data_IF_238807484465
#
_entry.id   IF_238807484465
#
_cell.length_a   1.000
_cell.length_b   1.000
_cell.length_c   1.000
_cell.angle_alpha   90.00
_cell.angle_beta   90.00
_cell.angle_gamma   90.00
#
_symmetry.space_group_name_H-M   'P 1'
#
loop_
_entity.id
_entity.type
_entity.pdbx_description
1 polymer ?
#
# COMPACT_ATOMS: atom_id res chain seq x y z
N UNK A 1 -64.81 3.06 1.53
CA UNK A 1 -63.60 2.65 1.26
C UNK A 1 -63.07 3.66 0.46
N UNK A 2 -62.27 4.55 1.56
CA UNK A 2 -61.09 5.90 1.23
C UNK A 2 -59.89 5.84 1.28
N UNK A 3 -59.63 6.07 0.21
CA UNK A 3 -58.15 6.61 -0.08
C UNK A 3 -57.65 7.52 0.35
N UNK A 4 -56.93 7.69 1.02
CA UNK A 4 -56.46 9.47 1.46
C UNK A 4 -55.08 9.43 1.03
N UNK A 5 -54.89 10.11 -0.36
CA UNK A 5 -53.63 10.83 -0.58
C UNK A 5 -52.86 11.90 0.05
N UNK A 6 -51.92 11.55 0.94
CA UNK A 6 -51.30 12.79 1.11
C UNK A 6 -49.87 13.43 0.22
N UNK A 7 -49.88 14.54 -0.08
CA UNK A 7 -49.37 15.12 -0.77
C UNK A 7 -48.49 15.88 0.18
N UNK A 8 -46.75 15.56 0.05
CA UNK A 8 -45.99 16.37 0.34
C UNK A 8 -46.08 18.13 0.44
N UNK A 9 -46.09 18.72 1.19
CA UNK A 9 -45.97 20.02 1.12
C UNK A 9 -44.38 20.30 0.81
N UNK A 10 -43.93 21.01 -0.41
CA UNK A 10 -42.63 21.54 -0.38
C UNK A 10 -42.74 23.31 0.43
N UNK A 11 -41.80 22.85 1.39
CA UNK A 11 -41.66 24.42 1.78
C UNK A 11 -40.80 25.27 0.97
N UNK A 12 -40.88 25.99 0.22
CA UNK A 12 -39.72 27.10 -0.06
C UNK A 12 -39.46 27.51 0.82
N UNK A 13 -37.80 27.39 1.29
CA UNK A 13 -36.85 28.24 1.72
C UNK A 13 -36.57 29.15 0.72
N UNK A 14 -36.89 30.64 1.21
CA UNK A 14 -35.82 31.50 0.35
C UNK A 14 -35.10 31.82 1.29
N UNK A 15 -33.94 31.37 0.47
CA UNK A 15 -32.21 31.77 1.30
C UNK A 15 -31.95 32.86 0.84
N UNK A 16 -31.68 33.57 1.59
CA UNK A 16 -30.99 34.74 1.30
C UNK A 16 -29.22 34.98 0.73
N UNK A 17 -29.24 34.62 -0.07
CA UNK A 17 -28.40 34.10 -0.88
C UNK A 17 -26.96 35.99 -0.48
N UNK A 18 -27.50 36.94 -0.33
CA UNK A 18 -26.91 38.23 -0.01
C UNK A 18 -26.02 37.87 1.06
N UNK A 19 -26.05 37.31 2.56
CA UNK A 19 -25.14 37.22 3.30
C UNK A 19 -24.02 36.34 3.14
N UNK A 20 -24.25 35.00 2.62
CA UNK A 20 -23.53 34.10 2.83
C UNK A 20 -22.06 34.59 1.61
N UNK A 21 -21.95 36.12 0.76
CA UNK A 21 -21.49 36.16 -0.05
C UNK A 21 -20.22 37.34 1.08
N UNK A 22 -20.47 38.03 1.49
CA UNK A 22 -19.93 39.05 2.72
C UNK A 22 -18.72 38.02 3.53
N UNK A 23 -19.24 36.75 3.98
CA UNK A 23 -18.70 35.86 4.81
C UNK A 23 -17.37 35.09 4.00
N UNK A 24 -17.51 35.04 2.78
CA UNK A 24 -16.54 34.47 2.01
C UNK A 24 -15.53 36.12 1.73
N UNK A 25 -16.07 37.13 0.85
CA UNK A 25 -15.01 37.98 1.03
C UNK A 25 -14.31 38.48 1.91
N UNK A 26 -15.09 38.35 3.06
CA UNK A 26 -14.02 38.73 3.76
C UNK A 26 -13.08 37.38 4.54
N UNK A 27 -13.45 36.14 4.28
CA UNK A 27 -12.35 34.97 4.74
C UNK A 27 -10.96 34.96 3.19
N UNK A 28 -11.72 35.70 2.62
CA UNK A 28 -10.76 35.42 1.10
C UNK A 28 -9.50 36.32 1.11
N UNK A 29 -10.25 37.62 1.98
CA UNK A 29 -9.47 39.05 1.88
C UNK A 29 -8.21 38.43 3.50
N UNK A 30 -8.55 37.94 4.34
CA UNK A 30 -7.09 37.67 5.06
C UNK A 30 -6.22 36.38 4.69
N UNK A 31 -6.52 35.83 3.80
CA UNK A 31 -6.24 34.41 2.89
C UNK A 31 -4.63 35.22 1.66
N UNK A 32 -5.42 36.84 1.52
CA UNK A 32 -4.50 37.28 0.88
C UNK A 32 -3.39 38.06 0.98
N UNK A 33 -3.17 38.22 2.83
CA UNK A 33 -2.15 39.17 3.10
C UNK A 33 -1.33 38.38 3.25
N UNK A 34 -0.61 37.36 3.67
CA UNK A 34 0.39 37.03 4.30
C UNK A 34 1.08 35.91 3.18
N UNK A 35 1.19 36.91 1.71
CA UNK A 35 1.92 36.14 0.58
C UNK A 35 2.88 37.30 -0.34
N UNK A 36 3.65 38.18 1.08
CA UNK A 36 4.00 39.14 0.20
C UNK A 36 5.95 39.33 0.58
N UNK A 37 6.24 37.65 1.03
CA UNK A 37 7.68 37.82 1.45
C UNK A 37 8.20 36.87 -0.13
N UNK A 38 8.74 37.84 -0.90
CA UNK A 38 9.65 37.14 -2.16
C UNK A 38 10.64 35.78 -1.71
N UNK A 39 10.08 34.72 -2.12
CA UNK A 39 10.35 33.90 -2.29
C UNK A 39 11.51 33.91 -3.08
N UNK A 40 12.82 33.75 -2.41
CA UNK A 40 14.68 34.05 -2.48
C UNK A 40 14.52 32.32 -3.03
N UNK A 41 15.21 32.56 -4.53
CA UNK A 41 15.01 31.45 -5.24
C UNK A 41 16.68 31.19 -5.03
N UNK A 42 16.97 30.76 -3.48
CA UNK A 42 18.18 29.88 -3.42
C UNK A 42 18.13 28.53 -3.22
N UNK A 43 18.98 27.65 -3.64
CA UNK A 43 19.05 26.22 -3.78
C UNK A 43 18.01 25.59 -2.92
N UNK A 44 18.06 26.50 -1.50
CA UNK A 44 17.14 25.93 -0.24
C UNK A 44 15.30 25.93 -0.46
N UNK A 45 15.20 26.58 -1.29
CA UNK A 45 13.60 27.02 -1.64
C UNK A 45 12.72 25.85 -2.21
N UNK A 46 13.65 24.62 -3.14
CA UNK A 46 13.07 23.55 -4.08
C UNK A 46 12.53 22.78 -2.69
N UNK A 47 13.73 22.45 -1.52
CA UNK A 47 13.04 21.90 -0.76
C UNK A 47 12.12 22.36 0.29
N UNK A 48 12.13 23.70 0.71
CA UNK A 48 11.11 23.96 1.90
C UNK A 48 9.73 23.72 0.67
N UNK A 49 9.98 24.23 -1.12
CA UNK A 49 8.53 23.71 -1.21
C UNK A 49 8.23 22.63 -1.17
N UNK A 50 8.83 21.79 -1.53
CA UNK A 50 8.79 19.84 -1.15
C UNK A 50 8.27 19.91 0.01
N UNK A 51 9.50 20.17 1.18
CA UNK A 51 8.43 20.15 2.41
C UNK A 51 7.03 20.44 2.28
N UNK A 52 6.90 21.70 1.53
CA UNK A 52 5.67 22.10 2.36
C UNK A 52 4.46 21.84 1.64
N UNK A 53 4.39 21.15 0.45
CA UNK A 53 3.91 20.44 -0.34
C UNK A 53 3.59 18.69 0.29
N UNK A 54 4.90 18.12 0.43
CA UNK A 54 5.06 17.00 1.43
C UNK A 54 3.89 16.75 2.98
N UNK A 55 3.97 17.99 3.46
CA UNK A 55 3.00 18.24 4.59
C UNK A 55 1.81 18.69 4.20
N UNK A 56 1.58 19.73 3.31
CA UNK A 56 0.05 19.75 2.65
C UNK A 56 -0.92 18.45 2.49
N UNK A 57 0.17 17.55 1.65
CA UNK A 57 -0.83 16.59 1.25
C UNK A 57 -0.90 14.73 2.32
N UNK A 58 0.35 15.25 3.38
CA UNK A 58 0.13 14.58 4.57
C UNK A 58 -0.91 14.90 5.84
N UNK A 59 -1.47 16.35 5.45
CA UNK A 59 -2.44 16.82 6.36
C UNK A 59 -3.92 16.37 5.85
N UNK A 60 -4.07 16.21 4.53
CA UNK A 60 -4.85 15.58 4.11
C UNK A 60 -5.26 13.97 3.84
N UNK A 61 -4.21 13.07 4.58
CA UNK A 61 -4.86 11.86 4.60
C UNK A 61 -4.75 11.53 5.55
N UNK A 62 -5.98 10.48 6.27
CA UNK A 62 -6.48 9.89 6.84
C UNK A 62 -5.24 9.49 8.00
N UNK A 63 -4.24 9.65 7.97
CA UNK A 63 -3.32 8.63 9.08
C UNK A 63 -3.01 9.72 10.05
N UNK A 64 -2.75 9.11 11.27
CA UNK A 64 -2.55 9.23 12.54
C UNK A 64 -1.18 10.32 12.29
N UNK A 65 -1.08 11.23 13.16
CA UNK A 65 0.18 11.94 13.43
C UNK A 65 1.45 11.72 13.88
N UNK A 66 2.35 10.88 13.13
CA UNK A 66 3.28 10.56 13.88
C UNK A 66 4.10 9.38 13.47
N UNK A 67 3.11 9.08 12.20
CA UNK A 67 3.39 7.48 12.00
C UNK A 67 4.03 7.51 10.61
N UNK A 68 5.28 6.56 10.85
CA UNK A 68 6.37 6.92 9.77
C UNK A 68 6.26 5.82 8.79
N UNK A 69 6.49 6.41 7.44
CA UNK A 69 6.07 5.39 6.58
C UNK A 69 7.33 4.98 6.23
N UNK A 70 7.13 2.88 5.93
CA UNK A 70 8.47 2.00 5.71
C UNK A 70 9.49 2.64 4.02
N UNK A 71 10.17 2.91 4.50
CA UNK A 71 11.22 2.84 2.91
C UNK A 71 11.36 2.07 1.91
N UNK A 72 11.91 1.60 0.36
CA UNK A 72 11.76 0.87 -0.12
C UNK A 72 12.62 -0.45 0.13
N UNK A 73 14.26 0.20 0.78
CA UNK A 73 15.58 -0.86 1.01
C UNK A 73 14.52 -2.26 2.85
N UNK A 74 13.78 -1.68 3.35
CA UNK A 74 13.59 -2.30 4.47
C UNK A 74 12.33 -3.25 4.06
N UNK A 75 11.82 -2.75 2.87
CA UNK A 75 10.84 -3.56 2.53
C UNK A 75 11.00 -4.77 1.61
N UNK A 76 12.15 -3.95 0.62
CA UNK A 76 12.73 -5.37 -0.18
C UNK A 76 13.30 -6.18 0.54
N UNK A 77 14.31 -5.81 1.31
CA UNK A 77 14.21 -7.10 2.58
C UNK A 77 13.77 -7.42 3.43
N UNK A 78 12.42 -7.11 3.67
CA UNK A 78 11.52 -8.75 4.06
C UNK A 78 11.38 -8.99 3.23
N UNK A 79 10.94 -8.90 1.61
CA UNK A 79 10.69 -9.45 0.97
C UNK A 79 11.64 -10.45 0.64
N UNK A 80 12.75 -10.51 0.14
CA UNK A 80 13.56 -11.55 0.24
C UNK A 80 13.81 -12.21 1.10
N UNK A 81 14.07 -12.32 2.36
CA UNK A 81 13.70 -13.23 3.69
C UNK A 81 12.42 -13.86 3.72
N UNK A 82 11.20 -13.32 3.33
CA UNK A 82 10.24 -14.21 3.27
C UNK A 82 10.27 -15.48 2.07
N UNK A 83 10.99 -14.85 0.91
CA UNK A 83 11.03 -15.63 -0.52
C UNK A 83 12.57 -16.59 -0.21
N UNK A 84 13.47 -15.87 0.54
CA UNK A 84 14.29 -17.11 0.97
C UNK A 84 13.65 -18.18 1.89
N UNK A 85 13.37 -18.05 2.73
CA UNK A 85 12.70 -19.09 3.89
C UNK A 85 11.43 -19.65 3.04
N UNK A 86 10.70 -19.24 2.96
CA UNK A 86 10.07 -19.88 1.42
C UNK A 86 10.71 -21.21 0.59
N UNK A 87 11.51 -20.20 0.01
CA UNK A 87 12.22 -21.38 -0.86
C UNK A 87 13.12 -22.46 -0.44
N UNK A 88 13.72 -21.96 0.87
CA UNK A 88 14.13 -23.49 2.20
C UNK A 88 12.94 -23.99 2.04
N UNK A 89 11.83 -23.94 2.41
CA UNK A 89 10.68 -24.70 2.85
C UNK A 89 10.65 -25.64 1.91
N UNK A 90 10.23 -25.40 0.47
CA UNK A 90 9.69 -26.05 0.08
C UNK A 90 10.71 -26.67 -1.08
N UNK A 91 12.09 -26.40 -1.04
CA UNK A 91 12.98 -27.24 -1.28
C UNK A 91 13.18 -28.45 -0.29
N UNK A 92 13.22 -28.30 0.71
CA UNK A 92 13.13 -29.33 1.60
C UNK A 92 11.84 -30.29 1.77
N UNK A 93 10.74 -29.83 1.47
CA UNK A 93 9.48 -30.45 1.40
C UNK A 93 9.20 -31.25 0.55
N UNK A 94 9.92 -30.09 -1.19
CA UNK A 94 10.01 -31.20 -2.22
C UNK A 94 11.47 -32.04 -2.21
N UNK A 95 11.95 -32.46 -1.23
CA UNK A 95 13.48 -33.05 -1.51
C UNK A 95 14.40 -32.28 -2.33
N UNK A 96 14.25 -31.55 -2.32
CA UNK A 96 15.07 -30.15 -3.85
C UNK A 96 14.35 -30.24 -5.24
N UNK A 97 13.44 -31.23 -5.22
CA UNK A 97 12.55 -30.99 -6.85
C UNK A 97 12.36 -29.65 -7.32
N UNK A 98 11.93 -29.12 -6.91
CA UNK A 98 11.69 -27.54 -6.86
C UNK A 98 12.54 -26.93 -7.78
N UNK A 99 14.10 -26.78 -7.42
CA UNK A 99 15.24 -26.51 -8.03
C UNK A 99 14.97 -26.95 -9.60
N UNK A 100 14.11 -28.07 -9.91
CA UNK A 100 14.16 -28.29 -11.27
C UNK A 100 13.45 -26.95 -11.98
N UNK A 101 12.65 -26.32 -11.63
CA UNK A 101 11.83 -25.19 -12.36
C UNK A 101 12.69 -24.29 -13.28
N UNK A 102 13.92 -24.29 -12.59
CA UNK A 102 14.50 -23.27 -13.56
C UNK A 102 15.53 -24.09 -14.61
N UNK A 103 15.23 -25.33 -14.81
CA UNK A 103 15.66 -26.61 -15.61
C UNK A 103 15.20 -26.36 -17.19
N UNK A 104 15.80 -25.50 -17.93
CA UNK A 104 14.59 -25.49 -19.02
C UNK A 104 14.45 -26.28 -20.19
N UNK A 105 15.77 -27.00 -19.93
CA UNK A 105 15.21 -28.97 -20.96
C UNK A 105 13.92 -29.13 -20.53
N UNK A 106 13.14 -28.91 -18.56
CA UNK A 106 12.42 -30.08 -18.47
C UNK A 106 11.01 -29.47 -19.33
N UNK A 107 10.88 -27.85 -20.12
CA UNK A 107 10.16 -27.25 -20.62
C UNK A 107 9.69 -28.05 -22.29
N UNK A 108 10.82 -28.43 -22.28
CA UNK A 108 11.05 -28.76 -24.35
C UNK A 108 11.08 -30.48 -23.99
N UNK A 109 10.48 -30.85 -22.92
CA UNK A 109 11.05 -32.76 -23.11
C UNK A 109 9.59 -33.37 -22.35
N UNK A 110 9.17 -34.31 -23.07
CA UNK A 110 7.91 -35.08 -22.20
C UNK A 110 7.88 -35.03 -20.72
N UNK A 111 8.92 -34.38 -19.78
CA UNK A 111 8.39 -34.72 -18.65
C UNK A 111 8.13 -32.36 -18.02
N UNK A 112 7.13 -32.59 -19.14
CA UNK A 112 6.72 -30.71 -19.26
C UNK A 112 5.22 -30.98 -18.36
N UNK A 113 4.67 -31.94 -18.21
CA UNK A 113 3.40 -32.20 -16.41
C UNK A 113 4.35 -32.13 -15.43
N UNK A 114 5.86 -32.20 -15.31
CA UNK A 114 6.44 -32.44 -13.73
C UNK A 114 6.81 -30.78 -14.26
N UNK A 115 6.77 -30.48 -14.99
CA UNK A 115 7.47 -28.82 -14.92
C UNK A 115 6.06 -27.96 -14.41
N UNK A 116 4.99 -28.43 -15.49
CA UNK A 116 4.13 -27.71 -14.35
C UNK A 116 3.75 -27.93 -13.11
N UNK A 117 3.42 -29.02 -12.37
CA UNK A 117 2.94 -29.36 -11.46
C UNK A 117 4.10 -28.56 -10.24
N UNK A 118 5.75 -28.29 -10.32
CA UNK A 118 6.16 -27.60 -9.76
C UNK A 118 5.73 -26.16 -10.04
N UNK A 119 5.75 -25.70 -10.98
CA UNK A 119 5.35 -24.17 -11.14
C UNK A 119 3.89 -23.96 -9.97
N UNK A 120 3.11 -24.96 -10.21
CA UNK A 120 1.92 -24.67 -9.50
C UNK A 120 2.12 -25.02 -7.85
N UNK A 121 2.83 -25.99 -7.65
CA UNK A 121 3.71 -25.65 -6.21
C UNK A 121 4.19 -24.62 -5.45
N UNK A 122 5.15 -23.65 -6.19
CA UNK A 122 5.47 -22.44 -6.31
C UNK A 122 4.67 -21.53 -6.00
N UNK A 123 3.64 -21.52 -7.20
CA UNK A 123 2.69 -20.05 -7.37
C UNK A 123 1.91 -20.29 -5.99
N UNK A 124 1.35 -21.85 -5.82
CA UNK A 124 0.33 -21.71 -5.08
C UNK A 124 0.33 -21.99 -3.57
N UNK A 125 1.71 -22.23 -3.04
CA UNK A 125 2.30 -21.95 -1.64
C UNK A 125 3.02 -20.40 -1.66
N UNK A 126 3.75 -19.68 -2.47
CA UNK A 126 3.83 -18.26 -2.52
C UNK A 126 2.54 -17.65 -1.85
N UNK A 127 1.51 -17.87 -2.75
CA UNK A 127 0.02 -17.06 -2.80
C UNK A 127 -0.49 -17.22 -1.03
N UNK A 128 -0.49 -18.79 -0.76
CA UNK A 128 -0.70 -19.48 0.62
C UNK A 128 0.15 -18.84 1.58
N UNK A 129 0.95 -18.68 1.31
CA UNK A 129 2.07 -18.34 2.55
C UNK A 129 1.83 -16.71 2.59
N UNK A 130 1.87 -15.53 1.95
CA UNK A 130 1.54 -14.24 2.07
C UNK A 130 -0.05 -14.18 2.28
N UNK A 131 -0.90 -14.82 1.92
CA UNK A 131 -2.60 -14.63 2.22
C UNK A 131 -2.35 -15.21 3.95
N UNK A 132 -2.28 -16.07 4.26
CA UNK A 132 -2.19 -16.60 5.18
C UNK A 132 -1.52 -15.75 6.70
N UNK A 133 -0.26 -15.60 6.63
CA UNK A 133 0.39 -14.80 7.16
C UNK A 133 -0.04 -13.40 7.22
N UNK A 134 -0.93 -12.73 6.03
CA UNK A 134 -1.31 -11.52 6.39
C UNK A 134 -2.72 -11.25 7.12
N UNK A 135 -3.78 -12.23 6.67
CA UNK A 135 -5.21 -12.94 7.28
C UNK A 135 -4.46 -13.04 9.07
N UNK A 136 -3.81 -13.70 9.19
CA UNK A 136 -3.50 -14.68 10.51
C UNK A 136 -2.69 -13.71 11.33
N UNK A 137 -1.69 -13.17 11.04
CA UNK A 137 -0.59 -12.36 11.64
C UNK A 137 -0.13 -10.84 11.17
N UNK A 138 -1.29 -10.77 10.09
CA UNK A 138 -1.52 -9.33 9.44
C UNK A 138 -0.12 -8.64 9.12
N UNK A 139 0.66 -9.55 8.78
CA UNK A 139 2.16 -9.34 8.39
C UNK A 139 3.03 -10.53 8.27
N UNK A 140 3.73 -10.78 7.01
CA UNK A 140 4.57 -11.83 7.08
C UNK A 140 6.15 -11.78 7.64
N UNK A 141 6.61 -12.84 8.14
CA UNK A 141 7.73 -12.96 8.84
C UNK A 141 8.86 -11.91 8.68
N UNK A 142 9.25 -12.09 7.36
CA UNK A 142 10.21 -11.00 6.93
C UNK A 142 9.83 -9.83 7.14
N UNK A 143 8.25 -9.18 6.90
CA UNK A 143 7.81 -7.76 7.76
C UNK A 143 7.96 -7.63 8.97
N UNK A 144 7.86 -8.93 9.97
CA UNK A 144 8.30 -8.55 11.29
C UNK A 144 9.40 -8.45 11.69
N UNK A 145 10.68 -8.97 11.18
CA UNK A 145 12.02 -8.70 11.54
C UNK A 145 12.39 -7.22 11.57
N UNK A 146 11.61 -6.65 10.14
CA UNK A 146 12.01 -5.25 10.19
C UNK A 146 10.83 -4.27 10.46
N UNK A 147 10.65 -4.91 11.51
CA UNK A 147 9.43 -4.01 12.38
C UNK A 147 8.52 -3.14 11.69
N UNK A 148 7.77 -4.14 10.36
CA UNK A 148 6.97 -2.84 9.44
C UNK A 148 5.44 -3.64 9.78
N UNK A 149 4.56 -3.01 9.27
CA UNK A 149 2.95 -2.96 9.17
C UNK A 149 2.38 -2.37 8.21
N UNK A 150 1.40 -3.11 8.01
CA UNK A 150 0.51 -3.03 6.67
C UNK A 150 -0.93 -2.60 6.90
N UNK A 151 -1.43 -1.45 7.19
CA UNK A 151 -2.75 -1.10 7.47
C UNK A 151 -3.49 -0.11 6.03
N UNK A 152 -4.72 -0.26 5.99
CA UNK A 152 -5.29 0.47 4.94
C UNK A 152 -4.75 1.50 5.00
N UNK A 153 -5.40 2.74 3.95
CA UNK A 153 -5.13 3.96 3.94
C UNK A 153 -5.05 4.85 4.97
N UNK A 154 -6.79 4.44 5.64
CA UNK A 154 -7.23 5.28 7.26
C UNK A 154 -6.91 4.30 8.04
N UNK A 155 -5.67 4.12 8.03
CA UNK A 155 -5.46 3.09 9.41
C UNK A 155 -6.04 2.41 9.77
N UNK A 156 -6.81 1.92 8.98
CA UNK A 156 -7.75 0.35 9.54
C UNK A 156 -6.53 -0.91 9.43
N UNK A 157 -7.16 -1.58 9.96
CA UNK A 157 -6.86 -3.29 9.65
C UNK A 157 -7.40 -3.53 8.20
N UNK A 158 -6.53 -4.16 7.49
CA UNK A 158 -6.65 -4.54 5.74
C UNK A 158 -7.67 -6.34 6.18
N UNK A 159 -8.75 -5.91 5.71
CA UNK A 159 -9.87 -6.67 5.21
C UNK A 159 -8.69 -8.03 4.04
N UNK A 160 -9.56 -9.59 4.51
CA UNK A 160 -9.70 -10.58 3.99
C UNK A 160 -9.49 -10.70 2.28
N UNK A 161 -9.71 -9.68 1.52
CA UNK A 161 -9.93 -9.50 -0.02
C UNK A 161 -8.61 -8.76 -0.40
N UNK A 162 -8.05 -7.51 0.67
CA UNK A 162 -7.05 -7.07 0.54
C UNK A 162 -5.73 -7.78 0.56
N UNK A 163 -5.67 -8.83 1.64
CA UNK A 163 -4.65 -9.47 1.31
C UNK A 163 -4.56 -10.45 0.43
N UNK A 164 -5.39 -11.24 -0.11
CA UNK A 164 -5.58 -11.95 -1.38
C UNK A 164 -5.27 -10.88 -2.49
N UNK A 165 -5.77 -9.77 -2.83
CA UNK A 165 -5.13 -8.64 -4.03
C UNK A 165 -3.90 -8.68 -3.99
N UNK A 166 -3.51 -8.29 -1.98
CA UNK A 166 -1.73 -8.08 -1.81
C UNK A 166 -0.94 -9.49 -2.30
N UNK A 167 -1.40 -10.77 -2.04
CA UNK A 167 -0.84 -12.29 -1.82
C UNK A 167 -0.56 -12.54 -3.35
N UNK A 168 -1.71 -12.01 -4.36
CA UNK A 168 -1.46 -12.47 -5.77
C UNK A 168 -0.52 -11.44 -6.50
N UNK A 169 -0.39 -9.84 -6.22
CA UNK A 169 0.41 -9.41 -6.82
C UNK A 169 1.96 -9.46 -6.43
N UNK A 170 2.25 -10.13 -5.56
CA UNK A 170 3.46 -10.44 -5.13
C UNK A 170 3.94 -12.16 -5.86
N UNK A 171 2.87 -12.44 -7.04
CA UNK A 171 3.15 -13.09 -7.65
C UNK A 171 3.64 -13.02 -8.75
N UNK A 172 3.95 -11.97 -9.30
CA UNK A 172 4.75 -11.39 -9.86
C UNK A 172 6.10 -11.53 -9.69
N UNK A 173 6.87 -11.69 -8.54
CA UNK A 173 8.13 -11.44 -8.19
C UNK A 173 8.54 -13.15 -8.89
N UNK A 174 8.09 -14.11 -8.88
CA UNK A 174 8.17 -15.35 -9.26
C UNK A 174 8.84 -15.69 -10.64
N UNK A 175 8.40 -14.77 -11.64
CA UNK A 175 8.75 -14.41 -12.68
C UNK A 175 10.07 -14.23 -12.98
N UNK A 176 11.10 -15.07 -13.83
CA UNK A 176 12.38 -14.71 -13.72
C UNK A 176 12.85 -13.70 -14.83
N UNK A 177 13.43 -12.98 -14.47
CA UNK A 177 14.04 -11.64 -15.53
C UNK A 177 13.24 -10.19 -15.05
N UNK A 178 11.57 -10.51 -15.09
CA UNK A 178 10.36 -10.14 -15.03
C UNK A 178 10.71 -9.37 -13.74
N UNK A 179 11.08 -9.87 -12.70
CA UNK A 179 11.37 -10.08 -11.31
C UNK A 179 12.34 -9.14 -10.85
N UNK A 180 12.99 -8.59 -11.53
CA UNK A 180 14.49 -7.64 -10.92
C UNK A 180 14.04 -6.37 -12.01
N UNK A 181 13.46 -6.27 -13.23
CA UNK A 181 12.92 -4.87 -13.75
C UNK A 181 11.55 -4.43 -13.16
N UNK A 182 10.58 -5.28 -12.19
CA UNK A 182 9.24 -5.27 -11.46
C UNK A 182 9.87 -4.58 -10.43
N UNK A 183 10.60 -5.26 -9.55
CA UNK A 183 11.70 -5.18 -8.55
C UNK A 183 11.61 -3.25 -8.36
N UNK A 184 12.94 -3.01 -9.36
CA UNK A 184 13.34 -1.85 -9.70
C UNK A 184 12.46 -1.03 -10.06
N UNK A 185 11.36 -0.90 -10.68
CA UNK A 185 10.39 -0.36 -11.03
C UNK A 185 9.58 0.36 -9.63
N UNK A 186 9.08 -1.20 -9.15
CA UNK A 186 8.51 -0.40 -7.10
C UNK A 186 8.74 -0.04 -7.09
N UNK A 187 10.38 -0.04 -6.26
CA UNK A 187 11.89 0.44 -5.48
C UNK A 187 12.00 1.92 -6.09
N UNK A 188 11.84 2.50 -7.92
CA UNK A 188 12.04 3.81 -8.51
C UNK A 188 10.30 4.24 -7.53
N UNK A 189 9.31 3.82 -7.52
CA UNK A 189 7.61 4.38 -7.12
C UNK A 189 7.90 4.86 -5.64
N UNK A 190 8.36 3.75 -4.79
CA UNK A 190 8.41 4.17 -3.76
C UNK A 190 9.07 5.01 -2.95
N UNK A 191 10.52 5.32 -3.75
CA UNK A 191 11.37 6.63 -3.65
C UNK A 191 11.04 8.16 -4.46
N UNK A 192 10.01 7.59 -5.41
CA UNK A 192 9.68 9.02 -5.85
C UNK A 192 8.04 9.35 -5.22
N UNK A 193 7.12 8.52 -4.66
CA UNK A 193 6.35 9.12 -3.90
C UNK A 193 5.91 9.43 -2.27
N UNK A 194 5.66 10.63 -2.26
CA UNK A 194 5.74 11.13 -0.97
C UNK A 194 5.06 10.08 0.10
N UNK A 195 3.75 9.20 -0.28
CA UNK A 195 3.32 7.83 0.37
C UNK A 195 4.14 6.95 0.44
N UNK A 196 4.84 7.05 -0.22
CA UNK A 196 5.88 5.52 0.31
C UNK A 196 5.23 4.42 -0.51
N UNK A 197 4.08 5.05 -1.36
CA UNK A 197 3.45 2.99 -1.86
C UNK A 197 4.29 2.99 -3.38
N UNK A 198 3.89 1.46 -3.10
CA UNK A 198 3.91 1.16 -4.38
C UNK A 198 2.96 1.09 -5.33
N UNK A 199 3.16 0.64 -6.57
CA UNK A 199 1.42 0.32 -7.87
C UNK A 199 0.75 -0.76 -6.79
N UNK A 200 1.55 -1.66 -6.25
CA UNK A 200 0.37 -2.96 -5.54
C UNK A 200 0.03 -1.86 -4.11
N UNK A 201 0.73 -1.96 -3.52
CA UNK A 201 -0.26 -1.22 -2.59
C UNK A 201 -1.08 -0.26 -2.76
N UNK A 202 -1.10 0.84 -3.75
CA UNK A 202 -1.59 2.01 -4.13
C UNK A 202 -2.87 1.59 -4.90
N UNK A 203 -3.30 0.39 -5.75
CA UNK A 203 -4.18 -0.20 -6.00
C UNK A 203 -4.91 -1.29 -5.05
N UNK A 204 -4.65 -1.19 -3.69
CA UNK A 204 -5.29 -1.71 -3.17
C UNK A 204 -5.21 -0.70 -1.65
N UNK A 205 -5.28 0.42 -2.02
CA UNK A 205 -5.47 1.25 -1.00
C UNK A 205 -4.81 1.00 0.59
N UNK A 206 -3.54 0.49 0.38
CA UNK A 206 -2.79 -0.27 1.62
C UNK A 206 -1.50 0.55 2.02
N UNK A 207 -0.93 0.57 3.05
CA UNK A 207 0.06 1.56 3.22
C UNK A 207 1.13 0.60 4.09
N UNK A 208 2.17 0.65 4.02
CA UNK A 208 3.57 -0.15 5.09
C UNK A 208 3.78 1.24 5.44
N UNK A 209 3.82 1.12 6.94
CA UNK A 209 4.68 1.60 8.48
C UNK A 209 5.40 0.90 8.94
N UNK A 210 5.97 1.91 10.23
CA UNK A 210 6.82 1.27 10.44
C UNK A 210 5.93 0.65 12.20
N UNK A 211 6.40 -0.14 12.31
CA UNK A 211 5.05 -0.83 13.39
C UNK A 211 5.20 0.05 14.98
N UNK A 212 6.11 0.15 15.07
CA UNK A 212 6.38 1.14 16.70
C UNK A 212 6.18 2.47 16.31
N UNK A 213 5.83 2.70 15.50
CA UNK A 213 5.40 4.23 14.81
C UNK A 213 3.98 4.61 15.02
N UNK A 214 3.24 3.07 14.90
CA UNK A 214 2.06 3.20 15.14
C UNK A 214 1.33 3.29 16.46
N UNK A 215 0.12 4.28 16.49
CA UNK A 215 -0.37 3.92 17.95
C UNK A 215 -1.14 2.60 18.52
N UNK A 216 -0.51 2.94 19.93
CA UNK A 216 -1.02 1.51 21.05
C UNK A 216 -2.48 1.01 20.20
N UNK A 217 -3.54 2.03 20.12
CA UNK A 217 -4.79 1.28 19.69
C UNK A 217 -4.50 0.38 18.47
N UNK A 218 -3.83 1.12 17.50
CA UNK A 218 -3.79 0.48 16.04
C UNK A 218 -2.74 -0.54 16.14
N UNK A 219 -1.83 -1.02 16.92
CA UNK A 219 -1.10 -1.94 17.06
C UNK A 219 -1.93 -3.59 17.65
N UNK A 220 -2.78 -3.17 18.35
CA UNK A 220 -3.29 -4.59 19.20
C UNK A 220 -3.78 -5.23 17.72
N UNK A 221 -4.07 -4.63 16.51
CA UNK A 221 -4.27 -6.01 15.71
C UNK A 221 -3.19 -6.82 15.33
N UNK A 222 -1.38 -5.98 15.09
CA UNK A 222 -0.40 -7.10 14.52
C UNK A 222 -0.16 -7.66 15.29
N UNK A 223 -0.50 -9.07 14.99
CA UNK A 223 -0.06 -10.52 16.20
C UNK A 223 1.22 -10.87 15.69
#
# INVERSE_FOLDING_TARGET
MGLTSVHPRYLLVRSDTNQTFRHLNHVTRHVTQDHSSPISIHSGGFNLAREAVAKQENSAWPMPEGVILAGASRRSAALIIDMTLLSAILTVATRGRIVNIWNSDLLFSTSFHYWIVMVLILTGSTWLYFRLTGVVFSRSLGQRMFSLAIVAEDGSEMTSAMWDRRSRGKLLFLIPLFNIYHAAYEIQRIRQRHTHQSNLDRNIGSIVVISNSLPPALRRHLR
#
